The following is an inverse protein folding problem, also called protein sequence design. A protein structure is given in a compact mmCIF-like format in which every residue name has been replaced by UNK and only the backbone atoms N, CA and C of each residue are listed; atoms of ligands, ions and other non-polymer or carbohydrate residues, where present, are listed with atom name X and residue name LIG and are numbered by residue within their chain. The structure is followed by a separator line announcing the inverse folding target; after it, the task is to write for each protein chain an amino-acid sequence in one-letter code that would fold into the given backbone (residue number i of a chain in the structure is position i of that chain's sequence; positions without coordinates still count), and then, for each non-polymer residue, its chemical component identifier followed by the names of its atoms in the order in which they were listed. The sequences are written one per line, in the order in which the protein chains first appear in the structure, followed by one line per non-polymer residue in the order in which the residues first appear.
data_IF_743053780249
#
_entry.id   IF_743053780249
#
_cell.length_a   1.000
_cell.length_b   1.000
_cell.length_c   1.000
_cell.angle_alpha   90.00
_cell.angle_beta   90.00
_cell.angle_gamma   90.00
#
_symmetry.space_group_name_H-M   'P 1'
#
loop_
_entity.id
_entity.type
_entity.pdbx_description
1 polymer ?
#
# COMPACT_ATOMS: atom_id res chain seq x y z
N UNK A 1 23.88 11.71 7.37
CA UNK A 1 23.49 10.86 7.46
C UNK A 1 23.25 9.60 6.29
N UNK A 2 23.80 8.66 7.21
CA UNK A 2 23.90 7.44 6.56
C UNK A 2 23.55 6.29 7.08
N UNK A 3 22.56 6.68 6.59
CA UNK A 3 21.19 5.25 7.51
C UNK A 3 20.34 4.50 6.26
N UNK A 4 20.26 4.54 5.19
CA UNK A 4 19.90 3.58 4.25
C UNK A 4 20.96 2.85 3.35
N UNK A 5 22.39 2.65 3.17
CA UNK A 5 22.91 2.14 2.66
C UNK A 5 23.03 0.72 2.41
N UNK A 6 22.16 -0.13 3.17
CA UNK A 6 22.39 -1.23 3.41
C UNK A 6 21.48 -2.14 3.67
N UNK A 7 20.21 -1.21 3.39
CA UNK A 7 19.02 -1.72 3.95
C UNK A 7 18.22 -2.00 2.35
N UNK A 8 18.72 -3.30 1.70
CA UNK A 8 18.28 -4.14 0.54
C UNK A 8 16.56 -4.08 1.03
N UNK A 9 16.01 -3.17 0.26
CA UNK A 9 14.31 -3.23 0.25
C UNK A 9 14.01 -4.97 -0.81
N UNK A 10 14.11 -5.72 -0.18
CA UNK A 10 13.31 -6.94 -0.98
C UNK A 10 11.56 -6.95 -1.21
N UNK A 11 11.01 -6.97 -2.07
CA UNK A 11 9.51 -6.99 -2.19
C UNK A 11 8.66 -7.69 -1.23
N UNK A 12 9.20 -8.69 -0.23
CA UNK A 12 8.50 -9.25 0.77
C UNK A 12 8.38 -8.05 2.03
N UNK A 13 9.77 -7.51 2.28
CA UNK A 13 9.70 -6.31 3.73
C UNK A 13 8.96 -5.28 2.77
N UNK A 14 9.06 -4.72 1.46
CA UNK A 14 7.93 -3.65 1.19
C UNK A 14 6.81 -4.19 1.43
N UNK A 15 6.04 -5.61 0.93
CA UNK A 15 4.83 -6.35 0.85
C UNK A 15 4.42 -5.67 2.33
N UNK A 16 4.94 -6.53 3.33
CA UNK A 16 4.77 -6.32 4.69
C UNK A 16 4.51 -4.93 5.56
N UNK A 17 5.20 -4.53 4.94
CA UNK A 17 5.29 -2.79 5.44
C UNK A 17 3.91 -1.81 5.02
N UNK A 18 3.77 -2.01 3.34
CA UNK A 18 2.66 -1.44 3.07
C UNK A 18 1.19 -2.12 3.51
N UNK A 19 0.96 -3.04 3.61
CA UNK A 19 -0.26 -3.82 3.81
C UNK A 19 -0.63 -3.03 5.86
N UNK A 20 0.13 -2.91 6.69
CA UNK A 20 -0.72 -1.85 8.07
C UNK A 20 -0.55 -0.23 7.57
N UNK A 21 0.10 -0.01 6.38
CA UNK A 21 0.16 1.37 6.23
C UNK A 21 -1.06 1.84 5.28
N UNK A 22 -1.28 0.61 4.63
CA UNK A 22 -2.56 1.14 3.63
C UNK A 22 -3.80 0.94 4.59
N UNK A 23 -3.94 0.36 5.44
CA UNK A 23 -4.75 -0.07 6.05
C UNK A 23 -5.43 1.20 7.19
N UNK A 24 -3.76 1.59 7.65
CA UNK A 24 -4.26 2.85 8.31
C UNK A 24 -4.73 4.13 7.59
N UNK A 25 -4.39 4.19 6.51
CA UNK A 25 -4.77 4.99 5.22
C UNK A 25 -6.37 4.89 5.10
N UNK A 26 -6.68 4.03 4.61
CA UNK A 26 -8.19 3.37 4.58
C UNK A 26 -9.28 3.64 6.12
N UNK A 27 -8.90 3.23 6.92
CA UNK A 27 -9.46 3.96 8.59
C UNK A 27 -9.06 5.26 8.80
N UNK A 28 -8.08 6.11 8.77
CA UNK A 28 -8.21 7.50 8.60
C UNK A 28 -9.40 8.26 7.73
N UNK A 29 -9.22 7.73 6.62
CA UNK A 29 -10.07 8.04 5.58
C UNK A 29 -11.75 8.00 5.83
N UNK A 30 -11.50 6.63 6.51
CA UNK A 30 -13.23 6.61 7.18
C UNK A 30 -13.56 7.30 8.40
N UNK A 31 -12.36 7.42 8.96
CA UNK A 31 -12.73 8.51 10.26
C UNK A 31 -12.95 10.46 9.48
N UNK A 32 -12.04 10.53 8.72
CA UNK A 32 -12.43 11.98 7.56
C UNK A 32 -13.88 11.89 7.25
N UNK A 33 -14.21 10.65 6.74
CA UNK A 33 -15.94 11.15 6.39
C UNK A 33 -17.06 10.79 7.11
N UNK A 34 -16.73 10.66 8.28
CA UNK A 34 -17.65 11.07 9.41
C UNK A 34 -17.91 12.26 10.04
N UNK A 35 -15.79 13.15 10.00
CA UNK A 35 -16.25 14.67 10.91
C UNK A 35 -16.23 15.15 9.49
N UNK A 36 -16.13 15.29 8.33
CA UNK A 36 -16.02 16.45 7.39
C UNK A 36 -17.32 16.61 6.82
N UNK A 37 -17.60 17.98 6.38
CA UNK A 37 -18.48 18.25 5.31
C UNK A 37 -18.30 19.19 3.92
N UNK A 38 -16.65 18.88 4.01
CA UNK A 38 -16.22 19.46 2.60
C UNK A 38 -15.90 18.29 1.34
N UNK A 39 -16.64 18.85 0.43
CA UNK A 39 -16.95 18.15 -0.95
C UNK A 39 -15.72 17.30 -1.44
N UNK A 40 -14.41 18.25 -1.34
CA UNK A 40 -13.30 17.84 -1.83
C UNK A 40 -12.44 16.47 -1.33
N UNK A 41 -12.16 17.07 0.13
CA UNK A 41 -12.13 16.04 1.63
C UNK A 41 -13.11 14.77 1.23
N UNK A 42 -14.57 14.44 1.04
CA UNK A 42 -15.55 13.29 0.56
C UNK A 42 -14.75 12.80 -0.39
N UNK A 43 -14.50 13.66 -1.46
CA UNK A 43 -13.87 13.16 -3.11
C UNK A 43 -12.71 11.96 -2.72
N UNK A 44 -11.35 13.01 -1.86
CA UNK A 44 -10.09 12.57 -1.66
C UNK A 44 -10.37 11.26 -0.56
N UNK A 45 -10.79 11.37 0.08
CA UNK A 45 -11.05 10.28 1.25
C UNK A 45 -11.93 8.78 0.58
N UNK A 46 -12.70 9.01 -0.27
CA UNK A 46 -13.65 7.83 -1.40
C UNK A 46 -12.33 7.43 -2.07
N UNK A 47 -11.76 8.50 -2.77
CA UNK A 47 -10.87 7.78 -3.47
C UNK A 47 -9.64 7.00 -2.83
N UNK A 48 -8.79 7.07 -1.69
CA UNK A 48 -8.12 6.83 -1.11
C UNK A 48 -8.25 5.27 -0.86
N UNK A 49 -9.80 5.13 -0.03
CA UNK A 49 -10.44 4.03 0.30
C UNK A 49 -10.39 3.44 -1.12
N UNK A 50 -10.93 3.36 -2.19
CA UNK A 50 -10.80 2.89 -3.09
C UNK A 50 -9.64 1.93 -3.58
N UNK A 51 -8.58 2.85 -3.55
CA UNK A 51 -7.39 2.46 -4.11
C UNK A 51 -6.69 2.01 -2.96
N UNK A 52 -6.69 2.51 -1.84
CA UNK A 52 -6.21 1.36 -1.12
C UNK A 52 -6.34 -0.18 -0.70
N UNK A 53 -7.92 -0.22 -1.16
CA UNK A 53 -8.58 -1.30 -0.78
C UNK A 53 -7.92 -2.39 -1.91
N UNK A 54 -8.52 -1.86 -3.05
CA UNK A 54 -7.69 -3.10 -4.28
C UNK A 54 -6.08 -3.08 -4.31
N UNK A 55 -4.94 -2.50 -3.65
CA UNK A 55 -3.84 -2.12 -3.45
C UNK A 55 -3.54 -3.33 -2.28
N UNK A 56 -4.00 -3.38 -1.02
CA UNK A 56 -4.21 -4.43 0.29
C UNK A 56 -4.56 -5.69 -0.48
N UNK A 57 -5.83 -6.15 -1.23
CA UNK A 57 -5.82 -7.33 -2.42
C UNK A 57 -4.85 -8.04 -2.89
N UNK A 58 -4.31 -6.87 -3.72
CA UNK A 58 -3.03 -7.26 -4.29
C UNK A 58 -1.82 -7.71 -3.48
N UNK A 59 -1.64 -6.76 -2.71
CA UNK A 59 -0.57 -7.18 -1.57
C UNK A 59 -0.76 -8.31 -0.81
N UNK A 60 -1.67 -8.57 -0.10
CA UNK A 60 -1.95 -10.01 0.46
C UNK A 60 -2.24 -10.99 -0.53
N UNK A 61 -2.26 -10.92 -1.79
CA UNK A 61 -2.36 -11.76 -3.11
C UNK A 61 -1.14 -12.33 -2.84
N UNK A 62 0.06 -10.98 -3.04
CA UNK A 62 1.45 -11.50 -3.26
C UNK A 62 2.07 -12.49 -2.00
N UNK A 63 1.95 -11.45 -1.09
CA UNK A 63 2.74 -12.39 0.26
C UNK A 63 1.99 -13.54 0.41
N UNK A 64 0.48 -13.55 -0.06
CA UNK A 64 -0.15 -15.58 -0.14
C UNK A 64 0.61 -16.40 -1.24
N UNK A 65 0.56 -15.62 -2.21
CA UNK A 65 1.13 -16.11 -3.33
C UNK A 65 2.75 -16.34 -2.88
N UNK A 66 3.26 -17.04 -1.85
CA UNK A 66 4.63 -17.50 -2.07
C UNK A 66 5.93 -18.18 -3.35
N UNK A 67 5.41 -18.85 -4.28
CA UNK A 67 5.89 -18.45 -5.79
C UNK A 67 5.52 -18.04 -6.96
N UNK A 68 6.04 -16.34 -6.91
CA UNK A 68 6.19 -16.09 -8.04
C UNK A 68 7.50 -15.59 -8.19
N UNK A 69 8.34 -16.57 -9.03
CA UNK A 69 10.09 -15.82 -9.02
C UNK A 69 9.72 -15.30 -10.26
N UNK A 70 9.44 -13.93 -10.08
CA UNK A 70 9.43 -13.04 -11.74
C UNK A 70 11.64 -12.44 -11.73
N UNK A 71 11.97 -13.46 -12.75
CA UNK A 71 12.80 -13.09 -12.98
C UNK A 71 12.68 -12.18 -13.90
N UNK A 72 13.30 -10.74 -14.29
CA UNK A 72 13.16 -9.87 -15.47
C UNK A 72 14.42 -10.47 -15.92
N UNK A 73 13.88 -10.70 -17.28
CA UNK A 73 14.63 -10.79 -18.72
C UNK A 73 14.40 -9.60 -19.13
N UNK A 74 15.27 -8.64 -18.79
CA UNK A 74 15.96 -7.23 -18.91
C UNK A 74 17.22 -7.75 -19.30
N UNK A 75 17.83 -8.75 -19.81
CA UNK A 75 18.79 -8.67 -20.30
C UNK A 75 19.15 -7.21 -21.55
N UNK A 76 20.22 -6.60 -21.01
CA UNK A 76 20.75 -5.60 -21.46
C UNK A 76 22.08 -6.44 -22.16
#
# INVERSE_FOLDING_TARGET
MEHIKHMKLDDEMYIKHMIPHHQVAVDMSKVLLKNTKNDFMIYLANRIIRSQQEELILLNDMLSKKIYSYQSNLII
#
